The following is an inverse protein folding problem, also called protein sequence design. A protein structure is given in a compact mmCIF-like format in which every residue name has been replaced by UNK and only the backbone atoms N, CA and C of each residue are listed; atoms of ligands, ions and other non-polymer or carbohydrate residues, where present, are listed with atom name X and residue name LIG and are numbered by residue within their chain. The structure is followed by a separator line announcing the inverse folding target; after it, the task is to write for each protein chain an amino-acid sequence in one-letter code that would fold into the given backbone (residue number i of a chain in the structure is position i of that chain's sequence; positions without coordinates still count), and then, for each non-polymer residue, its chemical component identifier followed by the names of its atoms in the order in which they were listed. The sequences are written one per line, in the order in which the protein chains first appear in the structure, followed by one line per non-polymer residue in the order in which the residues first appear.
data_IF_226831297669
#
_entry.id   IF_226831297669
#
_cell.length_a   1.000
_cell.length_b   1.000
_cell.length_c   1.000
_cell.angle_alpha   90.00
_cell.angle_beta   90.00
_cell.angle_gamma   90.00
#
_symmetry.space_group_name_H-M   'P 1'
#
loop_
_entity.id
_entity.type
_entity.pdbx_description
1 polymer ?
#
# COMPACT_ATOMS: atom_id res chain seq x y z
N UNK A 1 -21.81 71.65 57.16
CA UNK A 1 -20.50 70.47 56.44
C UNK A 1 -20.95 69.38 55.39
N UNK A 2 -21.20 69.71 54.16
CA UNK A 2 -21.41 68.62 53.51
C UNK A 2 -20.67 68.03 52.51
N UNK A 3 -20.39 66.80 52.63
CA UNK A 3 -19.29 66.14 52.10
C UNK A 3 -19.82 65.46 50.51
N UNK A 4 -19.54 65.87 49.28
CA UNK A 4 -19.60 65.68 47.92
C UNK A 4 -18.85 64.18 47.84
N UNK A 5 -19.92 62.93 47.60
CA UNK A 5 -18.66 61.86 46.66
C UNK A 5 -18.75 62.25 45.52
N UNK A 6 -17.69 62.07 45.07
CA UNK A 6 -17.99 62.02 43.67
C UNK A 6 -17.57 60.66 43.03
N UNK A 7 -18.02 59.96 42.06
CA UNK A 7 -17.99 58.87 41.79
C UNK A 7 -17.29 58.37 40.29
N UNK A 8 -16.08 57.67 40.47
CA UNK A 8 -15.30 57.85 38.95
C UNK A 8 -16.15 56.36 38.26
N UNK A 9 -16.44 56.86 37.37
CA UNK A 9 -16.59 55.75 36.51
C UNK A 9 -15.50 55.28 35.31
N UNK A 10 -14.73 54.31 35.68
CA UNK A 10 -13.97 53.42 34.54
C UNK A 10 -14.20 53.09 33.94
N UNK A 11 -14.47 53.25 32.62
CA UNK A 11 -14.77 52.67 31.16
C UNK A 11 -13.69 52.12 30.86
N UNK A 12 -13.81 50.58 31.16
CA UNK A 12 -13.26 49.76 31.00
C UNK A 12 -13.10 49.46 29.09
N UNK A 13 -12.66 49.39 28.45
CA UNK A 13 -12.36 49.46 26.86
C UNK A 13 -12.16 48.23 26.59
N UNK A 14 -12.82 47.17 26.39
CA UNK A 14 -12.81 45.86 25.83
C UNK A 14 -12.10 45.77 24.63
N UNK A 15 -10.48 45.33 24.32
CA UNK A 15 -10.29 45.39 22.81
C UNK A 15 -10.38 43.85 22.58
N UNK A 16 -10.73 43.90 21.25
CA UNK A 16 -10.96 42.83 20.63
C UNK A 16 -9.86 41.37 20.56
N UNK A 17 -10.18 40.49 21.06
CA UNK A 17 -8.76 39.70 21.02
C UNK A 17 -9.02 39.35 19.61
N UNK A 18 -7.96 38.96 19.15
CA UNK A 18 -7.89 38.33 17.75
C UNK A 18 -8.25 37.01 18.07
N UNK A 19 -9.40 36.76 17.24
CA UNK A 19 -9.90 35.79 16.63
C UNK A 19 -8.62 34.49 16.27
N UNK A 20 -8.98 33.09 16.75
CA UNK A 20 -7.65 32.34 16.47
C UNK A 20 -8.84 31.99 14.53
N UNK A 21 -7.62 32.12 14.09
CA UNK A 21 -7.92 32.16 12.33
C UNK A 21 -8.28 30.08 12.73
N UNK A 22 -9.26 29.81 12.63
CA UNK A 22 -9.81 28.72 12.42
C UNK A 22 -9.18 27.99 11.08
N UNK A 23 -7.97 27.28 11.20
CA UNK A 23 -7.17 26.90 10.26
C UNK A 23 -8.68 25.77 9.30
N UNK A 24 -9.29 26.27 8.02
CA UNK A 24 -9.95 25.41 7.74
C UNK A 24 -9.34 24.06 6.79
N UNK A 25 -9.46 22.72 7.24
CA UNK A 25 -8.97 21.74 6.09
C UNK A 25 -8.58 22.67 5.15
N UNK A 26 -6.88 22.33 4.84
CA UNK A 26 -6.63 22.76 3.52
C UNK A 26 -6.92 21.52 2.67
N UNK A 27 -8.09 21.83 1.61
CA UNK A 27 -8.06 21.51 0.50
C UNK A 27 -6.62 20.48 -0.19
N UNK A 28 -6.47 19.46 -0.73
CA UNK A 28 -5.78 18.57 -1.23
C UNK A 28 -5.30 18.94 -2.37
N UNK A 29 -3.72 19.25 -2.96
CA UNK A 29 -3.34 19.92 -4.10
C UNK A 29 -4.12 18.97 -5.30
N UNK A 30 -4.43 19.82 -6.40
CA UNK A 30 -5.31 19.27 -7.63
C UNK A 30 -4.59 17.62 -8.06
N UNK A 31 -3.23 17.58 -8.09
CA UNK A 31 -2.77 16.29 -8.13
C UNK A 31 -3.23 15.17 -7.48
N UNK A 32 -3.34 15.27 -5.97
CA UNK A 32 -3.81 14.01 -5.16
C UNK A 32 -4.83 13.37 -5.33
N UNK A 33 -4.96 11.69 -4.90
CA UNK A 33 -5.97 11.22 -4.79
C UNK A 33 -6.71 11.63 -3.39
N UNK A 34 -8.40 11.50 -3.41
CA UNK A 34 -9.20 11.90 -2.36
C UNK A 34 -9.47 13.04 -2.34
N UNK A 35 -10.40 13.51 -0.96
CA UNK A 35 -10.16 12.58 0.45
C UNK A 35 -10.95 11.22 0.14
N UNK A 36 -9.90 10.63 0.71
CA UNK A 36 -10.86 8.57 0.91
C UNK A 36 -11.89 9.01 2.36
N UNK A 37 -13.03 7.82 1.78
CA UNK A 37 -13.66 8.12 2.87
C UNK A 37 -13.95 6.39 3.33
N UNK A 38 -14.58 5.93 4.57
CA UNK A 38 -14.77 4.68 4.63
C UNK A 38 -16.46 4.30 4.06
N UNK A 39 -16.80 3.56 3.02
CA UNK A 39 -17.83 3.54 2.88
C UNK A 39 -18.73 2.46 3.50
N UNK A 40 -18.26 1.61 4.50
CA UNK A 40 -18.91 0.98 5.44
C UNK A 40 -18.33 0.57 6.49
N UNK A 41 -18.69 0.67 8.36
CA UNK A 41 -18.50 0.65 9.29
C UNK A 41 -17.48 -1.23 9.74
N UNK A 42 -17.44 -1.95 8.64
CA UNK A 42 -16.79 -3.30 8.90
C UNK A 42 -16.27 -3.56 8.17
N UNK A 43 -14.82 -4.50 8.24
CA UNK A 43 -13.97 -4.62 7.36
C UNK A 43 -14.66 -5.72 6.39
N UNK A 44 -14.24 -5.84 4.92
CA UNK A 44 -14.90 -5.95 4.10
C UNK A 44 -14.37 -7.68 3.87
N UNK A 45 -13.37 -7.98 4.47
CA UNK A 45 -13.21 -9.20 4.56
C UNK A 45 -12.49 -9.55 5.75
N UNK A 46 -12.46 -10.53 6.67
CA UNK A 46 -12.33 -11.23 8.14
C UNK A 46 -11.45 -12.55 7.51
N UNK A 47 -10.83 -12.87 8.33
CA UNK A 47 -10.24 -14.42 8.74
C UNK A 47 -12.05 -15.48 8.34
N UNK A 48 -11.69 -16.84 7.91
CA UNK A 48 -12.50 -17.87 7.68
C UNK A 48 -11.69 -18.89 8.41
N UNK A 49 -12.11 -19.20 9.74
CA UNK A 49 -11.34 -20.57 10.72
C UNK A 49 -12.00 -21.93 10.05
N UNK A 50 -13.20 -21.58 9.01
CA UNK A 50 -13.47 -23.19 9.03
C UNK A 50 -12.64 -23.13 7.25
N UNK A 51 -12.04 -22.31 6.64
CA UNK A 51 -11.02 -22.51 5.40
C UNK A 51 -10.41 -23.69 5.86
N UNK A 52 -10.67 -24.89 4.39
CA UNK A 52 -9.66 -25.85 4.46
C UNK A 52 -8.82 -25.50 2.56
N UNK A 53 -7.63 -25.93 2.70
CA UNK A 53 -6.77 -26.64 1.84
C UNK A 53 -5.58 -27.31 1.40
N UNK A 54 -5.42 -28.37 1.11
CA UNK A 54 -4.74 -29.17 0.75
C UNK A 54 -3.11 -28.81 0.30
N UNK A 55 -2.10 -28.49 0.66
CA UNK A 55 -1.21 -27.44 1.00
C UNK A 55 -0.05 -28.90 0.04
N UNK A 56 0.41 -28.38 -0.97
CA UNK A 56 1.30 -29.66 -1.79
C UNK A 56 2.44 -29.61 -0.76
N UNK A 57 2.97 -28.64 0.27
CA UNK A 57 3.97 -28.78 0.70
C UNK A 57 3.91 -29.54 1.95
N UNK A 58 2.16 -29.78 2.50
CA UNK A 58 2.40 -30.73 3.51
C UNK A 58 1.44 -31.70 3.39
N UNK A 59 1.75 -32.36 4.41
CA UNK A 59 1.20 -33.56 4.16
C UNK A 59 -0.58 -33.59 5.05
N UNK A 60 -0.68 -32.88 6.14
CA UNK A 60 -1.94 -32.26 6.01
C UNK A 60 -2.56 -30.96 5.61
N UNK A 61 -4.01 -31.02 5.42
CA UNK A 61 -4.72 -30.10 5.00
C UNK A 61 -4.54 -28.85 6.39
N UNK A 62 -4.89 -27.58 5.47
CA UNK A 62 -4.14 -26.53 6.58
C UNK A 62 -5.73 -25.46 6.57
N UNK A 63 -5.97 -24.64 7.51
CA UNK A 63 -6.76 -24.13 7.89
C UNK A 63 -6.08 -23.17 7.12
N UNK A 64 -6.13 -22.14 5.84
CA UNK A 64 -5.43 -21.64 4.80
C UNK A 64 -5.63 -20.07 5.35
N UNK A 65 -6.85 -19.37 5.98
CA UNK A 65 -7.47 -18.06 6.28
C UNK A 65 -7.58 -17.98 7.50
N UNK A 66 -7.11 -18.94 8.29
CA UNK A 66 -8.12 -18.78 9.46
C UNK A 66 -7.40 -17.97 10.53
N UNK A 67 -6.71 -17.10 10.37
CA UNK A 67 -5.68 -16.34 11.49
C UNK A 67 -6.04 -14.82 10.94
N UNK A 68 -5.46 -14.45 9.72
CA UNK A 68 -5.79 -12.97 9.67
C UNK A 68 -5.71 -12.76 7.85
N UNK A 69 -6.52 -12.17 7.47
CA UNK A 69 -7.16 -12.09 6.14
C UNK A 69 -6.75 -10.17 5.84
N UNK A 70 -5.22 -9.90 5.05
CA UNK A 70 -5.08 -8.52 5.03
C UNK A 70 -4.41 -8.21 3.55
N UNK A 71 -3.55 -7.21 3.75
CA UNK A 71 -2.71 -6.64 2.12
C UNK A 71 -3.18 -6.56 0.88
N UNK A 72 -4.35 -6.15 0.59
CA UNK A 72 -5.10 -7.16 -0.77
C UNK A 72 -4.41 -5.67 -2.04
N UNK A 73 -3.79 -6.36 -3.13
CA UNK A 73 -3.96 -6.21 -4.22
C UNK A 73 -5.37 -6.00 -5.32
N UNK A 74 -5.37 -5.19 -6.11
CA UNK A 74 -6.86 -5.15 -7.11
C UNK A 74 -6.55 -4.79 -7.98
N UNK A 75 -7.61 -5.42 -9.27
CA UNK A 75 -7.39 -5.19 -10.37
C UNK A 75 -9.08 -5.21 -11.01
N UNK A 76 -9.39 -4.04 -11.79
CA UNK A 76 -10.59 -4.37 -12.57
C UNK A 76 -10.76 -5.28 -14.05
N UNK A 77 -11.51 -6.14 -13.94
CA UNK A 77 -11.66 -7.23 -14.82
C UNK A 77 -13.40 -8.17 -15.08
N UNK A 78 -13.41 -7.69 -16.61
CA UNK A 78 -14.55 -8.06 -17.42
C UNK A 78 -15.97 -7.07 -16.36
N UNK A 79 -15.86 -6.14 -15.88
CA UNK A 79 -16.33 -5.07 -15.27
C UNK A 79 -16.62 -5.13 -13.79
N UNK A 80 -15.81 -6.07 -13.02
CA UNK A 80 -15.52 -6.56 -11.54
C UNK A 80 -14.81 -6.48 -10.85
N UNK A 81 -14.61 -6.28 -9.73
CA UNK A 81 -12.90 -5.72 -9.28
C UNK A 81 -12.46 -7.00 -8.76
N UNK A 82 -11.16 -7.41 -8.82
CA UNK A 82 -10.95 -8.73 -8.45
C UNK A 82 -9.53 -8.62 -7.53
N UNK A 83 -10.01 -9.31 -6.48
CA UNK A 83 -8.67 -8.76 -5.72
C UNK A 83 -8.13 -9.81 -4.97
N UNK A 84 -6.69 -9.85 -4.88
CA UNK A 84 -5.74 -11.09 -4.42
C UNK A 84 -5.47 -10.41 -2.75
N UNK A 85 -5.49 -11.29 -1.96
CA UNK A 85 -5.09 -10.77 -0.62
C UNK A 85 -4.10 -11.82 0.03
N UNK A 86 -3.71 -11.30 1.01
CA UNK A 86 -2.75 -12.13 2.04
C UNK A 86 -3.69 -12.72 2.88
N UNK A 87 -3.30 -13.76 3.30
CA UNK A 87 -4.12 -14.94 4.12
C UNK A 87 -3.31 -15.68 5.18
N UNK A 88 -3.44 -16.17 6.24
CA UNK A 88 -2.18 -16.62 7.17
C UNK A 88 -3.05 -18.05 7.55
N UNK A 89 -2.31 -19.10 7.31
CA UNK A 89 -2.67 -20.40 8.60
C UNK A 89 -2.43 -20.41 10.27
N UNK A 90 -2.85 -21.06 10.41
CA UNK A 90 -3.08 -21.15 11.86
C UNK A 90 -1.96 -22.01 12.58
N UNK A 91 -0.66 -22.43 10.98
CA UNK A 91 0.42 -22.96 11.52
C UNK A 91 1.59 -22.09 11.87
N UNK A 92 2.86 -22.96 12.77
CA UNK A 92 3.72 -22.13 13.59
C UNK A 92 3.08 -21.46 14.52
N UNK A 93 4.44 -20.63 14.87
CA UNK A 93 4.59 -19.79 16.13
C UNK A 93 3.21 -18.76 15.91
N UNK A 94 2.69 -18.15 17.28
CA UNK A 94 1.67 -17.15 16.99
C UNK A 94 2.31 -15.69 17.38
N UNK A 95 3.10 -15.51 16.04
CA UNK A 95 3.67 -14.25 16.40
C UNK A 95 4.03 -13.61 14.63
N UNK A 96 4.08 -12.56 14.55
CA UNK A 96 4.16 -11.84 12.95
C UNK A 96 5.28 -12.56 12.00
N UNK A 97 4.90 -12.73 10.89
CA UNK A 97 5.44 -13.47 9.99
C UNK A 97 6.33 -14.91 10.24
N UNK A 98 5.74 -15.73 11.04
CA UNK A 98 5.47 -16.72 11.23
C UNK A 98 4.45 -17.94 11.04
N UNK A 99 3.84 -17.45 10.43
CA UNK A 99 2.45 -18.07 10.39
C UNK A 99 3.23 -18.29 8.53
N UNK A 100 2.27 -19.20 7.53
CA UNK A 100 2.57 -19.47 5.99
C UNK A 100 1.51 -18.81 5.51
N UNK A 101 1.91 -18.13 4.41
CA UNK A 101 0.93 -16.63 4.05
C UNK A 101 0.93 -17.40 2.65
N UNK A 102 -0.55 -17.18 1.89
CA UNK A 102 -0.87 -17.54 1.19
C UNK A 102 -1.69 -16.34 0.35
N UNK A 103 -1.80 -16.26 -1.01
CA UNK A 103 -2.99 -15.39 -1.63
C UNK A 103 -4.25 -16.08 -1.97
N UNK A 104 -4.98 -15.42 -1.29
CA UNK A 104 -6.67 -15.84 -1.80
C UNK A 104 -7.23 -15.13 -3.26
N UNK A 105 -8.16 -15.46 -4.05
CA UNK A 105 -8.76 -14.85 -5.04
C UNK A 105 -10.29 -14.13 -4.59
N UNK A 106 -10.76 -12.79 -4.39
CA UNK A 106 -12.06 -12.55 -4.62
C UNK A 106 -12.55 -11.69 -5.67
N UNK A 107 -13.92 -11.88 -6.05
CA UNK A 107 -14.59 -11.10 -6.69
C UNK A 107 -15.86 -9.83 -6.58
N UNK A 108 -15.88 -8.91 -6.70
CA UNK A 108 -16.76 -8.29 -6.57
C UNK A 108 -17.53 -7.52 -7.46
N UNK A 109 -19.05 -7.16 -7.47
CA UNK A 109 -19.48 -6.26 -8.35
C UNK A 109 -19.67 -4.86 -8.30
N UNK A 110 -19.23 -4.83 -6.79
CA UNK A 110 -19.91 -3.34 -6.30
C UNK A 110 -18.54 -2.74 -5.92
N UNK A 111 -17.28 -3.57 -5.29
CA UNK A 111 -16.05 -2.70 -4.30
C UNK A 111 -16.49 -3.62 -3.32
N UNK A 112 -17.36 -3.60 -2.58
CA UNK A 112 -17.43 -3.63 -1.30
C UNK A 112 -17.83 -5.24 -0.82
N UNK A 113 -18.43 -5.46 -1.40
CA UNK A 113 -19.07 -6.89 -1.16
C UNK A 113 -18.64 -8.36 -2.25
N UNK A 114 -17.79 -8.74 -1.18
CA UNK A 114 -16.55 -9.84 -1.84
C UNK A 114 -17.16 -11.73 -1.80
N UNK A 115 -17.26 -12.32 -3.04
CA UNK A 115 -17.19 -13.47 -3.34
C UNK A 115 -15.83 -14.34 -3.07
N UNK A 116 -14.91 -14.89 -2.15
CA UNK A 116 -13.73 -15.72 -2.33
C UNK A 116 -14.08 -17.25 -3.22
N UNK A 117 -12.74 -17.25 -3.64
CA UNK A 117 -12.48 -18.39 -3.59
C UNK A 117 -12.57 -19.42 -2.64
N UNK A 118 -12.91 -20.89 -2.82
CA UNK A 118 -12.58 -21.79 -1.76
C UNK A 118 -11.21 -21.76 -1.19
N UNK A 119 -10.19 -21.68 -2.20
CA UNK A 119 -8.95 -22.19 -2.16
C UNK A 119 -8.07 -21.14 -2.67
N UNK A 120 -6.62 -20.89 -2.24
CA UNK A 120 -5.68 -19.80 -2.83
C UNK A 120 -5.45 -20.15 -3.83
N UNK A 121 -5.29 -19.15 -4.85
CA UNK A 121 -4.77 -19.13 -6.40
C UNK A 121 -2.91 -18.92 -6.42
N UNK A 122 -2.45 -18.57 -5.07
CA UNK A 122 -1.18 -18.42 -5.27
C UNK A 122 -0.22 -18.78 -3.73
N UNK A 123 0.68 -19.59 -4.14
CA UNK A 123 1.35 -20.38 -2.73
C UNK A 123 2.64 -20.78 -3.20
N UNK A 124 3.37 -21.35 -1.88
CA UNK A 124 4.37 -22.07 -2.12
C UNK A 124 3.92 -23.55 -2.69
N UNK A 125 5.11 -23.87 -3.47
CA UNK A 125 4.92 -24.92 -4.16
C UNK A 125 5.87 -25.89 -4.52
N UNK A 126 5.55 -27.34 -4.76
CA UNK A 126 7.20 -27.93 -5.23
C UNK A 126 7.76 -27.09 -6.72
N UNK A 127 8.25 -25.86 -6.45
CA UNK A 127 8.84 -25.37 -7.42
C UNK A 127 10.23 -24.98 -7.36
N UNK A 128 10.73 -23.84 -8.70
CA UNK A 128 11.61 -23.54 -8.02
C UNK A 128 12.12 -22.44 -7.43
N UNK A 129 11.11 -21.76 -7.10
CA UNK A 129 11.23 -20.78 -5.53
C UNK A 129 10.80 -21.07 -4.25
N UNK A 130 10.93 -22.75 -4.38
CA UNK A 130 10.28 -23.03 -3.23
C UNK A 130 11.31 -22.26 -1.58
N UNK A 131 12.21 -22.80 -1.82
CA UNK A 131 13.23 -22.24 -1.17
C UNK A 131 13.73 -20.62 -0.38
N UNK A 132 12.66 -19.73 -1.51
CA UNK A 132 12.72 -18.19 -1.11
C UNK A 132 11.41 -18.41 -0.31
N UNK A 133 10.31 -19.36 -0.47
CA UNK A 133 8.64 -18.99 -0.42
C UNK A 133 8.13 -19.94 1.35
N UNK A 134 9.09 -20.93 1.10
CA UNK A 134 8.82 -22.13 2.69
C UNK A 134 9.71 -21.76 3.59
N UNK A 135 9.56 -21.67 4.19
CA UNK A 135 8.19 -21.71 4.93
C UNK A 135 7.22 -20.98 5.45
N UNK A 136 7.73 -19.42 5.15
CA UNK A 136 6.62 -18.12 5.26
C UNK A 136 5.77 -17.62 4.69
N UNK A 137 6.12 -18.22 3.05
CA UNK A 137 4.87 -17.98 2.03
C UNK A 137 5.21 -17.02 0.82
N UNK A 138 4.16 -16.03 0.31
CA UNK A 138 4.58 -15.25 -0.61
C UNK A 138 2.76 -14.58 0.31
N UNK A 139 3.72 -13.23 0.77
CA UNK A 139 3.41 -12.14 0.72
C UNK A 139 2.70 -10.65 0.28
N UNK A 140 2.16 -9.60 0.55
CA UNK A 140 1.94 -8.53 0.36
C UNK A 140 1.78 -8.05 -1.43
N UNK A 141 0.48 -8.84 -2.27
CA UNK A 141 0.62 -8.54 -3.44
C UNK A 141 0.73 -7.11 -4.41
N UNK A 142 0.91 -6.43 -4.82
CA UNK A 142 1.05 -5.51 -6.06
C UNK A 142 0.77 -5.94 -7.43
N UNK A 143 -0.51 -5.95 -7.97
CA UNK A 143 -0.58 -6.34 -9.43
C UNK A 143 -1.34 -5.41 -9.97
N UNK A 144 -0.54 -5.50 -11.70
CA UNK A 144 -1.05 -4.69 -12.30
C UNK A 144 -1.44 -5.23 -14.07
N UNK A 145 -2.35 -4.71 -15.16
CA UNK A 145 -2.50 -5.20 -16.16
C UNK A 145 -1.25 -4.80 -17.10
N UNK A 146 -0.67 -5.87 -17.72
CA UNK A 146 -0.04 -5.73 -18.92
C UNK A 146 -0.94 -5.72 -19.88
N UNK A 147 0.28 -4.07 -20.81
CA UNK A 147 -0.41 -4.24 -22.40
C UNK A 147 -0.69 -5.33 -23.03
N UNK A 148 -0.35 -6.42 -22.93
CA UNK A 148 -1.18 -7.54 -24.07
C UNK A 148 -2.29 -8.11 -23.29
N UNK A 149 -3.08 -7.56 -22.10
CA UNK A 149 -4.24 -7.99 -21.23
C UNK A 149 -3.61 -9.05 -20.36
N UNK A 150 -2.37 -9.81 -20.07
CA UNK A 150 -2.13 -10.51 -18.89
C UNK A 150 -1.70 -9.56 -17.53
N UNK A 151 -1.68 -10.65 -16.24
CA UNK A 151 -1.59 -9.83 -14.83
C UNK A 151 -0.21 -9.83 -14.71
N UNK A 152 0.68 -9.06 -14.25
CA UNK A 152 2.04 -9.19 -13.26
C UNK A 152 1.69 -8.71 -12.38
N UNK A 153 2.40 -9.70 -11.40
CA UNK A 153 2.36 -9.94 -9.64
C UNK A 153 3.70 -9.84 -8.99
N UNK A 154 3.35 -8.54 -8.63
CA UNK A 154 4.87 -7.88 -7.61
C UNK A 154 4.55 -8.87 -5.88
N UNK A 155 5.36 -9.45 -5.48
CA UNK A 155 4.81 -10.04 -3.71
C UNK A 155 6.34 -10.28 -3.42
N UNK A 156 6.03 -10.53 -2.13
CA UNK A 156 6.96 -10.87 -0.76
C UNK A 156 7.32 -12.40 -0.85
N UNK A 157 8.61 -13.07 -1.52
CA UNK A 157 8.57 -14.40 -1.25
C UNK A 157 9.55 -14.11 0.20
N UNK A 158 8.96 -14.63 1.61
CA UNK A 158 9.33 -14.83 2.74
C UNK A 158 9.85 -16.27 3.18
N UNK A 159 11.02 -16.87 3.54
CA UNK A 159 11.48 -18.13 4.06
C UNK A 159 11.75 -18.26 5.18
N UNK A 160 11.35 -17.23 6.18
CA UNK A 160 11.43 -17.06 7.79
C UNK A 160 12.91 -16.48 7.78
N UNK A 161 13.79 -16.33 7.27
CA UNK A 161 14.85 -15.96 7.09
C UNK A 161 15.42 -14.97 6.37
N UNK A 162 15.21 -14.61 4.80
CA UNK A 162 14.89 -13.48 4.14
C UNK A 162 13.65 -13.37 3.56
N UNK A 163 13.94 -12.43 2.72
CA UNK A 163 12.39 -11.59 1.87
C UNK A 163 13.38 -10.69 0.56
N UNK A 164 12.28 -11.61 -0.55
CA UNK A 164 12.99 -10.49 -1.83
C UNK A 164 11.56 -9.89 -2.18
N UNK A 165 11.29 -9.20 -3.36
CA UNK A 165 10.01 -9.07 -4.37
C UNK A 165 10.39 -10.40 -5.54
N UNK A 166 9.37 -11.01 -5.61
CA UNK A 166 9.22 -11.99 -6.60
C UNK A 166 8.44 -11.39 -7.61
N UNK A 167 8.46 -12.04 -8.61
CA UNK A 167 7.63 -11.89 -10.06
C UNK A 167 7.02 -12.67 -10.52
N UNK A 168 5.73 -12.81 -10.65
CA UNK A 168 4.89 -13.57 -11.45
C UNK A 168 4.00 -12.80 -12.45
N UNK A 169 3.23 -14.41 -13.31
CA UNK A 169 2.53 -13.63 -14.14
C UNK A 169 1.29 -14.63 -14.45
N UNK A 170 0.49 -13.91 -14.80
CA UNK A 170 -0.49 -14.65 -15.15
C UNK A 170 -1.78 -14.40 -16.43
N UNK A 171 -2.11 -14.80 -16.80
CA UNK A 171 -3.34 -14.79 -17.98
C UNK A 171 -4.55 -14.23 -17.58
N UNK A 172 -4.92 -15.26 -16.18
CA UNK A 172 -6.77 -14.78 -15.52
C UNK A 172 -6.75 -15.03 -14.13
N UNK A 173 -5.62 -14.62 -13.50
CA UNK A 173 -5.58 -14.03 -11.91
C UNK A 173 -5.30 -15.70 -11.31
N UNK A 174 -5.90 -17.25 -11.64
CA UNK A 174 -5.64 -18.30 -11.15
C UNK A 174 -4.77 -18.57 -11.54
N UNK A 175 -4.11 -19.27 -12.86
CA UNK A 175 -2.69 -19.77 -13.07
C UNK A 175 -1.73 -19.07 -13.70
N UNK A 176 -0.93 -18.97 -12.40
CA UNK A 176 0.45 -18.28 -12.32
C UNK A 176 2.02 -18.88 -12.63
N UNK A 177 2.63 -17.89 -13.52
CA UNK A 177 3.91 -18.28 -13.61
C UNK A 177 4.70 -17.48 -13.00
N UNK A 178 5.71 -18.27 -11.56
CA UNK A 178 6.66 -17.25 -10.86
C UNK A 178 8.07 -17.17 -11.84
N UNK A 179 8.30 -15.99 -12.00
CA UNK A 179 9.74 -15.47 -12.32
C UNK A 179 11.18 -16.21 -11.55
N UNK A 180 10.82 -15.61 -9.87
CA UNK A 180 11.59 -15.54 -9.45
C UNK A 180 12.24 -14.10 -8.73
N UNK A 181 13.12 -13.84 -7.99
CA UNK A 181 13.08 -13.03 -7.38
C UNK A 181 13.55 -10.94 -8.78
N UNK A 182 12.53 -10.11 -8.72
CA UNK A 182 12.80 -9.25 -9.45
C UNK A 182 13.78 -8.20 -9.85
N UNK A 183 14.95 -8.08 -9.20
CA UNK A 183 16.44 -8.03 -9.22
C UNK A 183 17.43 -9.22 -9.30
N UNK A 184 16.66 -10.04 -9.71
CA UNK A 184 17.78 -11.49 -10.69
C UNK A 184 18.17 -11.82 -9.33
N UNK A 185 18.50 -13.39 -9.53
CA UNK A 185 18.88 -14.88 -8.51
C UNK A 185 21.02 -14.21 -8.46
N UNK A 186 21.22 -13.65 -9.07
CA UNK A 186 22.85 -12.99 -9.54
C UNK A 186 23.48 -11.64 -9.12
N UNK A 187 24.08 -11.25 -8.93
CA UNK A 187 24.73 -9.92 -8.96
C UNK A 187 24.49 -9.32 -7.60
N UNK A 188 24.34 -7.97 -8.14
CA UNK A 188 25.16 -6.52 -6.44
C UNK A 188 23.40 -7.11 -5.66
N UNK A 189 22.53 -7.19 -6.61
CA UNK A 189 21.22 -7.32 -5.33
C UNK A 189 20.78 -8.93 -5.01
N UNK A 190 21.18 -9.72 -5.41
CA UNK A 190 20.44 -11.16 -5.39
C UNK A 190 20.56 -11.17 -3.61
N UNK A 191 21.31 -10.54 -2.82
CA UNK A 191 21.63 -11.20 -1.00
C UNK A 191 20.63 -9.94 -0.35
N UNK A 192 20.21 -9.01 -1.60
CA UNK A 192 19.68 -7.68 -0.83
C UNK A 192 18.25 -8.20 -0.21
N UNK A 193 17.57 -8.15 0.60
CA UNK A 193 16.49 -8.10 1.61
C UNK A 193 15.86 -6.77 1.22
N UNK A 194 14.74 -6.85 0.41
CA UNK A 194 13.92 -5.98 0.04
C UNK A 194 12.74 -6.23 -0.33
N UNK A 195 11.47 -5.85 -0.34
CA UNK A 195 9.97 -5.99 -0.35
C UNK A 195 9.08 -4.86 -0.88
N UNK A 196 7.78 -4.80 -1.24
CA UNK A 196 6.91 -3.98 -1.85
C UNK A 196 7.37 -2.95 -3.35
N UNK A 197 7.33 -4.05 -4.20
CA UNK A 197 7.17 -3.08 -5.71
C UNK A 197 5.98 -2.32 -6.53
N UNK A 198 5.56 -1.38 -6.60
CA UNK A 198 4.76 -1.02 -7.03
C UNK A 198 4.94 -0.51 -8.81
N UNK A 199 5.00 -1.27 -10.00
CA UNK A 199 4.60 -1.05 -10.99
C UNK A 199 3.70 0.14 -11.49
N UNK A 200 4.68 1.28 -12.35
CA UNK A 200 3.90 2.40 -12.48
C UNK A 200 3.30 2.06 -13.65
N UNK A 201 1.32 2.42 -13.46
CA UNK A 201 0.36 1.93 -14.20
C UNK A 201 -0.33 3.49 -14.78
N UNK A 202 -1.03 3.55 -15.94
CA UNK A 202 -1.91 4.32 -16.56
C UNK A 202 -3.00 4.01 -16.31
N UNK A 203 -3.98 4.98 -16.18
CA UNK A 203 -5.67 4.63 -16.53
C UNK A 203 -6.07 4.39 -17.93
N UNK A 204 -6.48 3.13 -18.17
CA UNK A 204 -6.72 2.63 -19.85
C UNK A 204 -8.05 2.70 -19.80
N UNK A 205 -9.12 2.90 -20.05
CA UNK A 205 -10.37 2.37 -20.52
C UNK A 205 -11.10 1.86 -18.86
N UNK A 206 -11.30 2.42 -17.40
CA UNK A 206 -11.33 2.27 -16.09
C UNK A 206 -10.44 0.86 -15.69
N UNK A 207 -9.19 0.89 -16.30
CA UNK A 207 -8.23 -0.22 -15.79
C UNK A 207 -7.44 0.72 -15.43
N UNK A 208 -6.05 0.30 -14.74
CA UNK A 208 -4.56 0.21 -14.54
C UNK A 208 -3.97 -0.43 -15.16
N UNK A 209 -3.58 -0.09 -16.47
CA UNK A 209 -2.27 -0.92 -17.30
C UNK A 209 -0.89 -0.36 -16.99
N UNK A 210 -0.26 -1.00 -17.24
CA UNK A 210 1.79 -1.00 -16.99
C UNK A 210 1.78 -0.06 -17.82
N UNK A 211 2.36 1.10 -17.51
CA UNK A 211 2.98 2.17 -18.11
C UNK A 211 4.11 2.58 -18.94
N UNK A 212 4.55 2.52 -19.92
CA UNK A 212 6.28 3.03 -20.33
C UNK A 212 6.16 4.80 -20.25
N UNK A 213 7.34 4.58 -19.36
CA UNK A 213 8.00 5.96 -19.53
C UNK A 213 9.63 5.68 -20.96
N UNK A 214 9.64 6.78 -21.10
CA UNK A 214 10.89 6.36 -22.45
C UNK A 214 11.25 5.35 -22.85
N UNK A 215 9.93 3.96 -22.93
CA UNK A 215 10.05 3.20 -23.86
C UNK A 215 10.64 1.84 -22.91
N UNK A 216 10.45 2.12 -21.35
CA UNK A 216 10.23 1.54 -20.40
C UNK A 216 9.51 1.03 -19.33
N UNK A 217 9.26 0.09 -18.89
CA UNK A 217 8.45 -0.01 -17.39
C UNK A 217 9.22 0.60 -16.36
N UNK A 218 8.77 1.06 -15.27
CA UNK A 218 9.02 1.53 -14.10
C UNK A 218 8.26 1.04 -13.10
N UNK A 219 9.46 0.81 -11.87
CA UNK A 219 8.67 0.53 -10.40
C UNK A 219 9.22 1.21 -9.05
N UNK A 220 8.85 1.80 -8.86
CA UNK A 220 9.03 2.36 -7.06
C UNK A 220 9.25 1.12 -6.02
N UNK A 221 10.05 0.48 -5.34
CA UNK A 221 10.19 -0.36 -4.35
C UNK A 221 11.16 -0.31 -3.23
N UNK A 222 10.77 -0.71 -2.09
CA UNK A 222 11.20 -0.79 -1.17
C UNK A 222 10.65 -0.25 -0.07
N UNK A 223 11.33 -0.86 1.20
CA UNK A 223 10.73 -0.12 2.50
C UNK A 223 11.90 0.20 3.47
N UNK A 224 11.66 1.08 4.76
CA UNK A 224 12.70 2.14 4.44
C UNK A 224 13.23 3.34 3.85
N UNK A 225 14.00 3.03 2.70
CA UNK A 225 13.78 4.05 1.55
C UNK A 225 13.26 3.35 0.55
N UNK A 226 12.26 4.53 -0.14
CA UNK A 226 12.05 4.10 -1.64
C UNK A 226 12.54 4.31 -2.89
N UNK A 227 12.81 3.25 -3.76
CA UNK A 227 14.00 3.50 -4.96
C UNK A 227 13.15 3.08 -6.21
N UNK A 228 13.84 2.98 -7.39
CA UNK A 228 13.79 3.05 -8.33
C UNK A 228 14.11 2.12 -9.84
N UNK A 229 13.62 1.16 -9.92
CA UNK A 229 14.14 0.23 -11.34
C UNK A 229 13.33 0.44 -12.73
N UNK A 230 14.01 -0.04 -13.47
CA UNK A 230 13.49 -0.49 -14.99
C UNK A 230 13.09 -1.58 -15.69
N UNK A 231 12.25 -1.44 -16.23
CA UNK A 231 12.21 -3.29 -17.14
C UNK A 231 11.60 -2.91 -18.59
N UNK A 232 12.33 -3.98 -19.34
CA UNK A 232 11.56 -4.06 -20.83
C UNK A 232 10.34 -4.28 -20.89
N UNK A 233 10.22 -5.93 -19.90
CA UNK A 233 9.73 -6.98 -20.33
C UNK A 233 8.55 -7.06 -18.86
N UNK A 234 8.60 -6.13 -18.05
CA UNK A 234 8.06 -6.60 -16.72
C UNK A 234 8.49 -7.82 -15.81
N UNK A 235 8.95 -8.35 -15.90
CA UNK A 235 9.88 -9.36 -15.32
C UNK A 235 11.15 -9.12 -14.51
N UNK A 236 12.08 -8.62 -15.49
CA UNK A 236 13.31 -8.79 -14.80
C UNK A 236 13.70 -6.62 -15.14
N UNK A 237 14.13 -6.60 -13.80
CA UNK A 237 14.06 -5.41 -13.26
C UNK A 237 15.29 -4.68 -13.09
N UNK A 238 15.75 -3.89 -13.26
CA UNK A 238 17.48 -3.20 -13.14
C UNK A 238 17.01 -2.20 -12.30
N UNK A 239 17.92 -2.13 -11.21
CA UNK A 239 17.72 -0.65 -10.05
C UNK A 239 18.64 0.63 -11.22
N UNK A 240 17.70 2.05 -10.61
CA UNK A 240 18.20 3.25 -11.37
C UNK A 240 19.44 3.46 -10.42
N UNK A 241 20.38 3.52 -10.83
CA UNK A 241 21.77 3.63 -9.83
C UNK A 241 22.36 5.47 -9.85
N UNK A 242 22.81 5.57 -8.79
CA UNK A 242 24.02 6.90 -9.08
C UNK A 242 25.33 6.37 -9.49
N UNK A 243 25.35 5.64 -8.38
CA UNK A 243 26.41 5.03 -8.93
C UNK A 243 26.56 3.49 -9.06
N UNK A 244 27.59 3.05 -9.37
CA UNK A 244 27.45 1.47 -9.50
C UNK A 244 27.05 0.35 -8.18
N UNK A 245 26.26 -0.13 -7.89
CA UNK A 245 25.95 -0.86 -6.90
C UNK A 245 24.87 0.15 -5.71
N UNK A 246 25.11 1.53 -5.99
CA UNK A 246 24.36 2.24 -5.34
C UNK A 246 22.96 2.53 -6.15
N UNK A 247 21.68 2.52 -5.64
CA UNK A 247 20.33 2.71 -6.11
C UNK A 247 20.08 4.00 -5.76
N UNK A 248 19.33 4.92 -6.92
CA UNK A 248 18.69 6.01 -6.34
C UNK A 248 17.75 6.25 -5.27
N UNK A 249 17.79 6.56 -3.93
CA UNK A 249 16.51 6.99 -3.08
C UNK A 249 15.86 8.32 -3.16
N UNK A 250 14.18 8.09 -3.64
CA UNK A 250 13.36 8.61 -4.00
C UNK A 250 12.48 9.42 -2.91
N UNK A 251 12.26 8.17 -1.70
CA UNK A 251 11.72 8.81 -0.51
C UNK A 251 12.52 7.78 0.62
N UNK A 252 12.45 9.59 1.80
CA UNK A 252 13.15 8.77 2.99
C UNK A 252 12.21 9.61 3.81
N UNK A 253 12.14 9.08 4.86
CA UNK A 253 11.63 9.37 6.35
C UNK A 253 11.41 10.83 6.77
N UNK A 254 10.88 11.67 7.28
CA UNK A 254 10.61 12.59 7.80
C UNK A 254 10.38 12.62 9.05
N UNK A 255 11.21 13.52 9.69
CA UNK A 255 11.11 13.83 11.01
C UNK A 255 9.78 14.09 11.74
N UNK A 256 9.19 14.09 12.46
CA UNK A 256 8.13 15.07 12.69
C UNK A 256 6.51 14.56 12.01
N UNK A 257 6.61 14.18 11.32
CA UNK A 257 5.61 13.47 10.32
C UNK A 257 5.44 12.38 10.57
N UNK A 258 4.15 11.77 9.87
CA UNK A 258 3.11 10.07 9.68
C UNK A 258 4.72 9.30 9.57
N UNK A 259 5.46 9.73 8.46
CA UNK A 259 6.22 8.43 7.88
C UNK A 259 7.57 8.94 8.70
N UNK A 260 7.78 9.89 9.55
CA UNK A 260 9.11 9.48 10.80
C UNK A 260 9.57 8.25 11.02
N UNK A 261 9.04 7.28 10.85
CA UNK A 261 9.67 5.94 11.15
C UNK A 261 10.60 5.61 9.52
N UNK A 262 9.72 5.23 8.48
CA UNK A 262 9.80 5.08 7.35
C UNK A 262 9.01 5.29 6.68
N UNK A 263 9.02 5.04 5.25
CA UNK A 263 8.08 5.18 3.87
C UNK A 263 8.14 4.04 3.47
N UNK A 264 7.24 3.22 2.58
CA UNK A 264 7.28 1.57 1.85
C UNK A 264 6.19 2.28 0.99
N UNK A 265 6.77 1.13 -0.23
CA UNK A 265 5.81 1.55 -1.22
C UNK A 265 4.47 0.86 -1.55
N UNK A 266 3.52 1.83 -1.62
CA UNK A 266 1.77 1.19 -1.13
C UNK A 266 1.28 0.43 -2.75
N UNK A 267 0.27 1.28 -3.10
CA UNK A 267 -0.53 0.44 -4.08
C UNK A 267 0.85 1.05 -5.71
N UNK A 268 0.47 0.38 -6.68
CA UNK A 268 0.49 0.74 -7.59
C UNK A 268 1.16 1.96 -7.95
N UNK A 269 2.15 2.73 -8.75
CA UNK A 269 1.50 4.45 -9.02
C UNK A 269 1.15 4.49 -10.02
N UNK A 270 0.19 5.67 -10.56
CA UNK A 270 -0.44 6.46 -11.56
C UNK A 270 0.35 7.47 -12.25
N UNK A 271 0.59 7.00 -13.69
CA UNK A 271 0.76 8.62 -14.18
C UNK A 271 -0.46 9.21 -14.86
N UNK A 272 -0.40 10.38 -14.13
CA UNK A 272 -1.19 11.32 -14.27
C UNK A 272 -0.52 12.47 -15.43
N UNK A 273 -1.90 13.50 -16.05
CA UNK A 273 -1.52 14.71 -16.71
C UNK A 273 -0.25 15.35 -15.71
N UNK A 274 -0.63 15.80 -14.53
CA UNK A 274 0.14 16.09 -13.45
C UNK A 274 1.53 15.99 -12.78
N UNK A 275 1.60 14.33 -13.05
CA UNK A 275 3.05 13.90 -13.02
C UNK A 275 2.61 12.28 -12.21
N UNK A 276 3.73 11.47 -11.95
CA UNK A 276 3.68 10.10 -11.27
C UNK A 276 2.75 10.48 -9.80
N UNK A 277 1.94 10.05 -9.52
CA UNK A 277 0.70 10.00 -8.39
C UNK A 277 1.73 8.44 -7.73
N UNK A 278 2.33 8.40 -6.52
CA UNK A 278 2.78 7.43 -5.43
C UNK A 278 1.58 7.59 -4.13
N UNK A 279 1.18 6.87 -4.29
CA UNK A 279 0.50 6.16 -2.62
C UNK A 279 1.85 5.63 -1.80
N UNK A 280 2.04 5.72 -0.86
CA UNK A 280 2.88 5.22 -0.10
C UNK A 280 2.92 4.57 1.50
N UNK A 281 2.77 3.75 2.32
CA UNK A 281 2.50 3.39 3.62
C UNK A 281 3.47 4.43 4.47
N UNK A 282 3.38 5.19 5.39
CA UNK A 282 3.92 5.57 6.38
C UNK A 282 3.90 5.11 7.46
N UNK A 283 5.18 4.62 8.10
CA UNK A 283 5.27 4.54 9.13
C UNK A 283 5.53 5.28 10.17
N UNK A 284 4.73 6.03 11.08
CA UNK A 284 5.32 6.83 12.66
C UNK A 284 6.51 6.25 13.24
N UNK A 285 7.05 7.01 13.97
CA UNK A 285 8.17 6.50 14.26
C UNK A 285 7.73 6.22 15.98
N UNK A 286 8.56 5.22 16.49
CA UNK A 286 8.33 4.95 17.89
C UNK A 286 8.62 5.61 18.81
N UNK A 287 7.54 5.25 19.94
CA UNK A 287 7.69 6.15 21.05
C UNK A 287 9.14 6.36 21.39
N UNK A 288 10.10 7.73 21.84
CA UNK A 288 10.98 8.17 22.31
C UNK A 288 12.70 7.56 21.01
N UNK A 289 11.76 7.77 19.73
CA UNK A 289 12.67 7.43 18.71
C UNK A 289 13.56 8.74 18.66
N UNK A 290 14.89 9.03 17.84
CA UNK A 290 15.34 10.09 17.92
C UNK A 290 14.71 10.54 16.33
N UNK A 291 13.98 10.18 15.74
CA UNK A 291 13.31 10.85 14.37
C UNK A 291 12.43 11.59 15.04
N UNK A 292 11.77 11.71 15.80
CA UNK A 292 10.63 12.71 16.55
C UNK A 292 9.03 12.22 15.79
N UNK A 293 8.05 11.08 16.25
CA UNK A 293 6.84 10.93 15.99
C UNK A 293 6.01 11.95 15.25
N UNK A 294 5.08 11.86 14.53
CA UNK A 294 3.72 12.49 14.71
C UNK A 294 3.04 12.70 15.78
N UNK A 295 3.04 13.78 16.39
CA UNK A 295 2.40 13.28 18.15
C UNK A 295 0.84 13.37 17.61
N UNK A 296 0.15 13.47 16.84
CA UNK A 296 -1.25 13.49 16.38
C UNK A 296 -1.46 11.83 16.01
N UNK A 297 -0.45 11.10 15.72
CA UNK A 297 -0.67 9.44 15.64
C UNK A 297 0.05 8.74 16.61
N UNK A 298 -0.11 7.22 16.60
CA UNK A 298 0.19 6.55 17.68
C UNK A 298 1.68 5.88 17.22
N UNK A 299 2.43 5.74 17.85
CA UNK A 299 3.82 5.22 17.42
C UNK A 299 4.00 3.43 16.93
N UNK A 300 4.49 4.12 15.87
CA UNK A 300 4.44 2.88 15.00
C UNK A 300 3.36 2.36 13.88
N UNK A 301 2.42 3.47 14.61
CA UNK A 301 1.00 3.35 13.39
C UNK A 301 1.29 3.26 11.86
N UNK A 302 1.09 3.05 11.04
CA UNK A 302 1.00 2.95 9.31
C UNK A 302 -0.32 3.73 9.12
N UNK A 303 0.03 4.96 7.95
CA UNK A 303 -0.70 5.74 7.52
C UNK A 303 -0.05 5.75 5.58
N UNK A 304 -1.50 5.99 4.87
CA UNK A 304 -1.47 6.34 3.71
C UNK A 304 -0.99 7.16 3.43
N UNK A 305 0.54 7.77 2.56
CA UNK A 305 0.85 9.44 1.93
C UNK A 305 0.84 9.18 0.70
N UNK A 306 0.63 10.12 0.16
CA UNK A 306 1.00 10.70 -1.43
C UNK A 306 2.13 11.40 -1.71
N UNK A 307 2.70 10.93 -2.57
CA UNK A 307 3.96 11.79 -3.21
C UNK A 307 4.02 11.90 -4.70
N UNK A 308 4.09 13.48 -5.56
CA UNK A 308 3.99 13.09 -6.80
C UNK A 308 5.51 13.21 -7.62
N UNK A 309 5.40 13.01 -8.52
CA UNK A 309 6.68 12.74 -9.27
C UNK A 309 7.12 13.09 -10.55
N UNK A 310 8.21 13.89 -11.01
CA UNK A 310 8.02 14.05 -12.33
C UNK A 310 7.89 13.02 -13.71
N UNK A 311 7.01 13.72 -14.85
CA UNK A 311 6.71 11.88 -15.34
C UNK A 311 7.78 11.66 -16.55
N UNK A 312 8.53 13.04 -16.46
CA UNK A 312 9.52 13.47 -17.56
C UNK A 312 10.91 12.20 -16.46
N UNK A 313 11.03 12.62 -15.49
CA UNK A 313 12.21 12.31 -14.55
C UNK A 313 11.57 11.66 -13.33
N UNK A 314 11.64 10.20 -13.62
CA UNK A 314 10.40 9.54 -12.74
C UNK A 314 11.29 9.11 -10.84
N UNK A 315 12.48 10.14 -10.74
CA UNK A 315 13.47 10.09 -9.96
C UNK A 315 13.31 11.54 -9.01
N UNK A 316 12.35 12.57 -9.62
CA UNK A 316 12.70 13.53 -9.19
C UNK A 316 11.14 14.15 -8.39
N UNK A 317 11.35 14.14 -7.33
CA UNK A 317 10.06 14.49 -6.75
C UNK A 317 10.02 15.71 -6.48
N UNK A 318 8.58 16.32 -7.10
CA UNK A 318 7.70 16.88 -6.78
C UNK A 318 7.11 17.69 -6.08
N UNK A 319 6.51 16.84 -5.43
CA UNK A 319 5.32 17.21 -4.05
C UNK A 319 5.44 16.49 -3.47
N UNK A 320 5.16 16.18 -1.71
CA UNK A 320 4.55 15.20 -0.95
C UNK A 320 3.88 15.57 0.29
N UNK A 321 2.65 14.98 0.58
CA UNK A 321 2.05 15.64 1.32
C UNK A 321 2.12 15.14 2.95
N UNK A 322 2.13 16.48 3.50
CA UNK A 322 2.80 16.15 4.86
C UNK A 322 1.70 15.44 5.70
N UNK A 323 0.27 15.61 5.44
CA UNK A 323 -0.66 15.05 6.03
C UNK A 323 -0.98 13.57 5.08
N UNK A 324 -1.64 12.24 6.20
CA UNK A 324 -1.68 11.58 5.42
C UNK A 324 -3.34 11.43 4.68
N UNK A 325 -3.74 10.78 3.43
CA UNK A 325 -4.76 10.90 2.89
C UNK A 325 -5.96 9.45 4.06
N UNK A 326 -5.23 8.85 4.26
CA UNK A 326 -5.89 7.61 5.13
C UNK A 326 -5.33 7.48 6.38
N UNK A 327 -5.49 7.36 7.47
CA UNK A 327 -4.91 6.67 8.86
C UNK A 327 -5.76 6.15 9.71
N UNK A 328 -5.28 5.36 10.89
CA UNK A 328 -6.43 4.66 11.70
C UNK A 328 -7.40 5.57 12.07
N UNK A 329 -8.28 5.06 12.05
CA UNK A 329 -9.53 5.66 12.83
C UNK A 329 -10.46 4.68 13.67
N UNK A 330 -10.87 3.70 13.31
CA UNK A 330 -11.50 2.58 13.31
C UNK A 330 -10.89 1.39 14.71
N UNK A 331 -11.95 1.02 15.06
CA UNK A 331 -11.54 -0.13 15.91
C UNK A 331 -11.11 -1.49 15.56
N UNK A 332 -11.20 -1.52 13.99
CA UNK A 332 -10.64 -2.92 13.20
C UNK A 332 -9.43 -2.64 12.75
N UNK A 333 -9.03 -0.88 12.98
CA UNK A 333 -7.68 -0.97 12.27
C UNK A 333 -6.39 -0.86 13.04
N UNK A 334 -6.92 -0.77 14.64
CA UNK A 334 -6.03 -1.28 16.32
C UNK A 334 -6.36 -2.17 16.80
N UNK A 335 -6.55 -3.61 16.03
CA UNK A 335 -7.24 -4.47 16.46
C UNK A 335 -6.98 -5.25 15.84
N UNK A 336 -5.69 -6.42 16.24
CA UNK A 336 -5.33 -7.49 15.08
C UNK A 336 -3.83 -7.66 15.57
N UNK A 337 -3.34 -8.52 14.74
CA UNK A 337 -1.46 -8.97 15.29
C UNK A 337 -0.86 -7.67 15.25
N UNK A 338 -1.43 -6.70 14.64
CA UNK A 338 -0.41 -5.41 14.54
C UNK A 338 -1.14 -4.55 15.30
N UNK A 339 -1.13 -4.33 16.63
CA UNK A 339 -1.98 -3.14 17.20
C UNK A 339 -1.51 -1.97 17.77
N UNK A 340 -0.48 -1.51 16.71
CA UNK A 340 -0.41 -0.07 16.67
C UNK A 340 -1.38 1.26 15.83
N UNK A 341 -2.37 0.19 15.12
CA UNK A 341 -2.57 0.83 14.28
C UNK A 341 -2.02 1.08 12.95
N UNK A 342 -3.23 0.34 11.79
CA UNK A 342 -2.51 0.28 10.50
C UNK A 342 -3.84 0.58 9.73
N UNK A 343 -3.48 1.37 8.75
CA UNK A 343 -4.09 1.39 7.11
C UNK A 343 -3.19 0.95 6.15
N UNK A 344 -3.01 0.05 5.99
CA UNK A 344 -1.97 -0.22 4.95
C UNK A 344 -2.18 -0.15 3.46
N UNK A 345 -1.86 0.59 2.43
CA UNK A 345 -2.74 0.79 1.20
C UNK A 345 -1.58 -0.13 0.32
N UNK A 346 -2.45 -1.16 -0.39
CA UNK A 346 -1.85 -2.12 -1.74
C UNK A 346 -2.81 -2.22 -2.88
N UNK A 347 -3.80 -2.11 -2.53
CA UNK A 347 -4.61 -2.38 -3.92
C UNK A 347 -5.60 -0.84 -4.23
N UNK A 348 -5.54 -0.52 -5.45
CA UNK A 348 -5.70 0.95 -6.08
C UNK A 348 -6.88 0.27 -7.04
N UNK A 349 -8.49 0.86 -7.78
CA UNK A 349 -8.67 0.83 -8.99
C UNK A 349 -9.59 1.64 -9.18
N UNK A 350 -9.97 2.02 -10.18
CA UNK A 350 -10.72 3.35 -10.87
C UNK A 350 -12.28 2.21 -11.14
N UNK A 351 -12.80 2.04 -10.54
CA UNK A 351 -14.24 1.10 -9.92
C UNK A 351 -15.08 2.41 -10.61
N UNK A 352 -16.55 2.56 -11.54
CA UNK A 352 -17.80 3.21 -11.28
C UNK A 352 -17.68 4.73 -10.82
N UNK A 353 -16.74 4.95 -11.30
CA UNK A 353 -16.46 6.72 -11.78
C UNK A 353 -15.54 6.92 -10.52
N UNK A 354 -14.83 6.00 -9.47
CA UNK A 354 -14.33 6.53 -7.79
C UNK A 354 -12.97 6.11 -7.66
N UNK A 355 -12.10 6.37 -7.04
CA UNK A 355 -10.78 5.47 -6.63
C UNK A 355 -11.47 4.66 -5.23
N UNK A 356 -11.42 3.54 -5.40
CA UNK A 356 -11.64 2.40 -4.19
C UNK A 356 -10.01 1.95 -3.98
N UNK A 357 -9.71 2.41 -2.55
CA UNK A 357 -8.64 2.12 -2.05
C UNK A 357 -8.77 1.11 -0.84
N UNK A 358 -8.07 0.12 -1.58
CA UNK A 358 -8.14 -1.62 -0.76
C UNK A 358 -6.95 -1.15 0.39
N UNK A 359 -6.79 -1.39 1.74
CA UNK A 359 -6.12 -1.62 2.56
C UNK A 359 -5.89 -2.81 3.86
N UNK A 360 -4.72 -3.25 4.65
CA UNK A 360 -4.79 -4.10 5.29
C UNK A 360 -5.03 -3.30 6.69
N UNK A 361 -5.55 -3.83 7.42
CA UNK A 361 -5.95 -3.41 9.12
C UNK A 361 -5.35 -4.03 10.26
N UNK A 362 -4.33 -3.45 10.78
CA UNK A 362 -4.02 -4.50 11.82
C UNK A 362 -3.17 -5.88 11.79
N UNK A 363 -2.45 -6.04 10.66
CA UNK A 363 -2.71 -7.58 9.86
C UNK A 363 -3.63 -8.67 10.08
N UNK A 364 -4.58 -8.00 10.07
CA UNK A 364 -6.19 -8.86 10.75
C UNK A 364 -6.90 -9.22 9.21
N UNK A 365 -6.83 -7.36 8.90
CA UNK A 365 -8.46 -7.35 8.00
C UNK A 365 -8.49 -6.87 6.58
N UNK A 366 -9.08 -6.67 5.62
CA UNK A 366 -8.92 -6.27 4.73
C UNK A 366 -10.32 -5.02 4.84
N UNK A 367 -9.64 -4.02 4.20
CA UNK A 367 -11.25 -2.79 4.40
C UNK A 367 -10.62 -1.91 2.92
N UNK A 368 -11.49 -0.69 2.86
CA UNK A 368 -11.92 -0.25 1.68
C UNK A 368 -12.30 1.50 1.84
N UNK A 369 -11.54 2.29 1.53
CA UNK A 369 -11.52 3.14 1.36
C UNK A 369 -12.20 4.10 -0.08
N UNK A 370 -13.07 4.93 -0.37
CA UNK A 370 -13.48 5.43 -1.67
C UNK A 370 -13.04 6.91 -1.37
N UNK A 371 -12.15 7.47 -2.71
CA UNK A 371 -12.44 8.79 -2.88
C UNK A 371 -13.46 9.34 -4.47
N UNK A 372 -14.11 10.28 -4.24
CA UNK A 372 -14.69 10.77 -5.35
C UNK A 372 -14.11 11.59 -6.10
N UNK A 373 -13.35 11.45 -7.06
CA UNK A 373 -12.30 12.41 -8.23
C UNK A 373 -12.15 11.79 -9.45
N UNK A 374 -11.89 13.32 -10.15
CA UNK A 374 -11.72 13.55 -11.40
C UNK A 374 -10.88 11.89 -12.09
N UNK A 375 -11.22 11.23 -12.99
CA UNK A 375 -10.29 10.29 -13.86
C UNK A 375 -9.41 11.58 -13.95
N UNK A 376 -7.96 11.20 -14.11
CA UNK A 376 -7.04 11.73 -14.18
C UNK A 376 -6.35 10.69 -15.73
N UNK A 377 -6.75 10.37 -16.58
CA UNK A 377 -6.18 9.84 -17.81
C UNK A 377 -4.79 10.58 -18.33
N UNK A 378 -4.18 10.27 -19.05
CA UNK A 378 -3.25 10.47 -19.77
C UNK A 378 -4.21 10.81 -20.93
N UNK A 379 -3.94 12.29 -21.58
CA UNK A 379 -3.75 11.86 -23.09
C UNK A 379 -2.93 10.47 -23.53
N UNK A 380 -4.22 9.74 -24.41
CA UNK A 380 -3.06 8.84 -25.73
C UNK A 380 -2.46 10.46 -26.49
N UNK A 381 -1.69 9.75 -26.91
CA UNK A 381 -1.07 10.62 -28.20
C UNK A 381 -1.49 10.79 -29.14
#
# INVERSE_FOLDING_TARGET
MRLRFVLLLALVIALPVPGSAQNSPSSLPDWALGPFSRPVKEPILKPRPESIFHDPLRTDPVHWEALHTFNPAAVVRNGKVMMLYRAEDDSGAMQIGMHTSRLGLAESEDGIHFTRQPEPVFYPAEDSQKSREWPGGVEDPRIVEAPDGSYVLTYTQWNRKTYTIGVATSPDLIHWVKHGPALGETGPYANLMYKSGGIVTQLDHGRLVAARIHGKFWMYWGEIQVRLATSSDLIHWFPVEESAGKPVVVLKRRPGLFDSGFPEVGTPPILTRQGIVVLYNGKNAEAGAANHMDPELDPGAYSVGEALFDPEHPTRLLQRLDQPVLHPETPYERSGQYAAGTTFGEGLVWFQGKWFLYYGCADTFVAVAIAAGPEHPIPTP
#
